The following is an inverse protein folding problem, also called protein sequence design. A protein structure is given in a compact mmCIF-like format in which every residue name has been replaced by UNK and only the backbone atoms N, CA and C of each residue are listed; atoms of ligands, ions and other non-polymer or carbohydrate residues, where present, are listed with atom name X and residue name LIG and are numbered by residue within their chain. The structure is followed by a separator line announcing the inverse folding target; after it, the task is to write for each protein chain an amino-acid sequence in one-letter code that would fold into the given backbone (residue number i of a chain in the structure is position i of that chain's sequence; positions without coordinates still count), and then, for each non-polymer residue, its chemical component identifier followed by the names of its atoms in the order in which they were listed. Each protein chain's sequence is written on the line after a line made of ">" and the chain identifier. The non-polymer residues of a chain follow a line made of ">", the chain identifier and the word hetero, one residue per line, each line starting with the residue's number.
data_IF_397660872780
#
_entry.id   IF_397660872780
#
_cell.length_a   1.000
_cell.length_b   1.000
_cell.length_c   1.000
_cell.angle_alpha   90.00
_cell.angle_beta   90.00
_cell.angle_gamma   90.00
#
_symmetry.space_group_name_H-M   'P 1'
#
loop_
_entity.id
_entity.type
_entity.pdbx_description
1 polymer ?
#
# COMPACT_ATOMS: atom_id res chain seq x y z
N UNK A 1 -5.15 26.47 20.98
CA UNK A 1 -4.96 24.55 20.93
C UNK A 1 -4.08 23.99 20.38
N UNK A 2 -3.33 23.10 20.60
CA UNK A 2 -2.16 22.39 20.75
C UNK A 2 -1.92 22.12 18.96
N UNK A 3 -0.65 21.79 18.69
CA UNK A 3 -0.36 21.75 17.19
C UNK A 3 -0.41 19.89 17.07
N UNK A 4 -0.01 19.64 18.16
CA UNK A 4 0.64 18.11 17.98
C UNK A 4 -1.20 17.24 18.32
N UNK A 5 -2.16 18.02 18.69
CA UNK A 5 -3.20 16.89 18.05
C UNK A 5 -3.81 17.00 16.91
N UNK A 6 -2.91 17.76 15.86
CA UNK A 6 -3.26 17.66 14.56
C UNK A 6 -2.14 16.46 13.55
N UNK A 7 -1.19 15.95 14.35
CA UNK A 7 -0.92 14.66 14.10
C UNK A 7 -1.10 13.58 14.75
N UNK A 8 -1.84 13.33 14.26
CA UNK A 8 -2.55 11.74 14.86
C UNK A 8 -1.99 10.08 13.78
N UNK A 9 -1.47 10.51 13.18
CA UNK A 9 -0.93 9.19 11.92
C UNK A 9 -0.09 8.47 13.09
N UNK A 10 0.87 9.27 13.85
CA UNK A 10 1.89 8.68 14.87
C UNK A 10 1.25 8.12 16.38
N UNK A 11 0.11 8.27 16.36
CA UNK A 11 -1.07 7.51 17.37
C UNK A 11 -1.85 6.13 16.38
N UNK A 12 -2.49 6.25 15.57
CA UNK A 12 -3.03 5.72 14.89
C UNK A 12 -2.37 4.25 14.38
N UNK A 13 -1.08 4.80 14.16
CA UNK A 13 -0.65 3.60 14.08
C UNK A 13 0.32 2.33 14.76
N UNK A 14 -0.45 2.49 16.01
CA UNK A 14 0.16 1.79 16.86
C UNK A 14 -1.03 1.74 18.57
N UNK A 15 -2.36 2.68 18.40
CA UNK A 15 -3.37 2.69 18.69
C UNK A 15 -3.60 0.85 18.58
N UNK A 16 -4.63 0.34 19.81
CA UNK A 16 -5.34 -0.93 19.58
C UNK A 16 -6.83 -0.24 19.05
N UNK A 17 -7.29 -0.83 17.89
CA UNK A 17 -8.98 -0.55 17.40
C UNK A 17 -9.61 -0.46 18.40
N UNK A 18 -10.79 0.30 18.48
CA UNK A 18 -12.06 0.10 18.84
C UNK A 18 -12.80 -0.52 18.62
N UNK A 19 -12.53 -1.62 17.84
CA UNK A 19 -13.59 -2.67 17.23
C UNK A 19 -12.93 -3.75 18.32
N UNK A 20 -11.64 -3.81 18.59
CA UNK A 20 -10.89 -4.91 19.42
C UNK A 20 -12.43 -5.55 20.59
N UNK A 21 -12.47 -6.76 20.23
CA UNK A 21 -13.35 -7.45 21.12
C UNK A 21 -13.27 -7.05 22.54
N UNK A 22 -11.81 -6.71 23.07
CA UNK A 22 -11.71 -6.79 24.41
C UNK A 22 -12.20 -5.39 24.93
N UNK A 23 -12.76 -4.80 24.39
CA UNK A 23 -13.39 -3.45 25.18
C UNK A 23 -14.96 -3.88 25.21
N UNK A 24 -15.31 -4.82 24.34
CA UNK A 24 -17.11 -5.37 24.25
C UNK A 24 -17.72 -5.83 25.99
N UNK A 25 -17.11 -5.70 26.87
CA UNK A 25 -17.26 -6.03 28.27
C UNK A 25 -17.86 -5.52 28.84
N UNK A 26 -18.82 -6.29 29.58
CA UNK A 26 -20.16 -5.84 30.21
C UNK A 26 -20.52 -5.47 31.54
N UNK A 27 -19.03 -4.68 31.79
CA UNK A 27 -18.60 -4.05 33.45
C UNK A 27 -19.55 -2.84 33.41
N UNK A 28 -19.99 -2.56 34.31
CA UNK A 28 -21.52 -1.24 34.31
C UNK A 28 -20.47 0.18 35.20
N UNK A 29 -19.25 -0.27 34.38
CA UNK A 29 -18.75 1.18 35.35
C UNK A 29 -19.20 2.65 35.10
N UNK A 30 -19.08 2.69 33.86
CA UNK A 30 -20.31 3.71 33.76
C UNK A 30 -21.53 4.18 34.59
N UNK A 31 -22.23 3.28 34.88
CA UNK A 31 -23.51 3.42 35.58
C UNK A 31 -23.80 4.07 36.61
N UNK A 32 -22.94 5.10 37.28
CA UNK A 32 -23.06 6.24 38.01
C UNK A 32 -22.91 7.52 36.75
N UNK A 33 -22.04 7.52 35.94
CA UNK A 33 -22.23 8.38 35.22
C UNK A 33 -23.16 8.75 34.33
N UNK A 34 -23.70 7.55 33.70
CA UNK A 34 -24.88 7.17 33.13
C UNK A 34 -26.18 7.69 33.94
N UNK A 35 -26.52 7.72 34.60
CA UNK A 35 -27.55 8.22 36.17
C UNK A 35 -27.56 10.00 35.96
N UNK A 36 -26.23 10.26 36.13
CA UNK A 36 -26.22 11.85 36.07
C UNK A 36 -26.08 12.27 34.72
N UNK A 37 -25.95 11.76 33.97
CA UNK A 37 -26.30 11.77 32.37
C UNK A 37 -27.62 12.34 31.91
N UNK A 38 -28.53 11.18 32.34
CA UNK A 38 -30.00 11.02 31.90
C UNK A 38 -30.85 12.09 32.91
N UNK A 39 -30.00 12.66 34.26
CA UNK A 39 -30.51 13.93 35.13
C UNK A 39 -30.61 14.83 34.07
N UNK A 40 -29.35 15.03 33.55
CA UNK A 40 -29.54 16.48 32.51
C UNK A 40 -30.05 16.33 31.56
N UNK A 41 -30.15 15.28 30.69
CA UNK A 41 -29.66 15.22 29.46
C UNK A 41 -31.13 14.03 29.14
N UNK A 42 -32.58 14.69 29.30
CA UNK A 42 -33.21 13.47 28.42
C UNK A 42 -33.16 12.58 26.93
N UNK A 43 -32.22 12.86 26.38
CA UNK A 43 -32.49 12.77 25.32
C UNK A 43 -31.54 11.08 25.14
N UNK A 44 -31.06 10.97 26.82
CA UNK A 44 -30.25 9.57 26.63
C UNK A 44 -30.98 8.33 26.79
N UNK A 45 -31.36 7.41 25.70
CA UNK A 45 -31.71 6.61 25.75
C UNK A 45 -30.70 5.23 26.43
N UNK A 46 -31.54 3.65 26.48
CA UNK A 46 -30.83 3.08 27.10
C UNK A 46 -29.55 2.05 26.20
N UNK A 47 -29.58 2.46 25.22
CA UNK A 47 -28.65 1.74 24.61
C UNK A 47 -27.21 2.93 24.30
N UNK A 48 -27.26 3.97 25.31
CA UNK A 48 -26.02 4.73 25.39
C UNK A 48 -25.57 4.13 26.53
N UNK A 49 -26.14 3.21 27.34
CA UNK A 49 -25.38 2.36 28.72
C UNK A 49 -24.06 1.62 28.16
N UNK A 50 -24.95 0.82 26.91
CA UNK A 50 -23.32 -0.11 26.31
C UNK A 50 -22.15 0.83 25.55
N UNK A 51 -22.49 1.66 24.76
CA UNK A 51 -21.23 2.57 24.05
C UNK A 51 -20.78 3.17 25.66
N UNK A 52 -21.14 3.74 26.23
CA UNK A 52 -20.19 4.73 27.01
C UNK A 52 -19.59 3.63 28.33
N UNK A 53 -19.89 2.06 28.51
CA UNK A 53 -19.31 1.06 29.16
C UNK A 53 -17.80 1.21 28.04
N UNK A 54 -18.09 0.91 26.86
CA UNK A 54 -17.35 0.60 26.04
C UNK A 54 -16.01 2.11 25.82
N UNK A 55 -16.66 3.45 26.12
CA UNK A 55 -16.34 4.24 26.03
C UNK A 55 -15.02 4.30 27.14
N UNK A 56 -15.34 4.06 28.46
CA UNK A 56 -14.66 3.80 29.42
C UNK A 56 -13.77 3.27 29.35
N UNK A 57 -14.12 1.93 29.30
CA UNK A 57 -13.09 0.88 29.05
C UNK A 57 -11.59 1.30 27.75
N UNK A 58 -12.28 1.60 26.96
CA UNK A 58 -11.00 2.27 25.72
C UNK A 58 -10.49 3.70 26.41
N UNK A 59 -11.16 4.35 26.78
CA UNK A 59 -10.32 5.37 27.75
C UNK A 59 -9.33 5.35 28.75
N UNK A 60 -9.42 4.04 29.65
CA UNK A 60 -8.82 3.53 31.00
C UNK A 60 -7.70 3.27 29.89
N UNK A 61 -7.62 2.20 29.02
CA UNK A 61 -6.54 2.26 28.41
C UNK A 61 -5.68 2.90 27.29
N UNK A 62 -6.11 4.03 26.85
CA UNK A 62 -5.71 5.27 26.89
C UNK A 62 -4.75 6.15 27.46
N UNK A 63 -5.32 5.89 28.40
CA UNK A 63 -4.90 6.36 29.65
C UNK A 63 -3.75 5.79 30.49
N UNK A 64 -3.62 4.37 30.36
CA UNK A 64 -2.67 4.01 30.61
C UNK A 64 -1.24 3.45 29.80
N UNK A 65 -1.74 3.48 28.27
CA UNK A 65 -0.72 3.75 26.96
C UNK A 65 0.02 4.80 27.12
N UNK A 66 -0.62 6.00 27.35
CA UNK A 66 -0.32 7.08 27.27
C UNK A 66 0.21 7.81 28.42
N UNK A 67 0.04 7.50 29.76
CA UNK A 67 0.61 7.86 30.68
C UNK A 67 -0.03 8.92 30.87
N UNK A 68 -1.56 9.24 30.63
CA UNK A 68 -2.13 10.94 30.42
C UNK A 68 -1.45 11.40 29.68
N UNK A 69 -0.67 11.17 28.81
CA UNK A 69 0.12 12.53 28.14
C UNK A 69 -0.92 13.15 26.73
N UNK A 70 -0.69 13.70 25.81
CA UNK A 70 -1.25 14.64 24.84
C UNK A 70 -1.83 13.53 23.96
N UNK A 71 -1.36 12.27 23.42
CA UNK A 71 -1.76 11.10 22.52
C UNK A 71 -3.07 10.30 23.50
N UNK A 72 -3.92 11.03 25.24
CA UNK A 72 -4.30 10.54 25.55
C UNK A 72 -5.55 11.54 25.15
N UNK A 73 -5.11 12.71 25.01
CA UNK A 73 -6.07 13.52 24.44
C UNK A 73 -6.54 13.49 22.88
N UNK A 74 -5.47 13.17 22.38
CA UNK A 74 -6.09 12.64 20.56
C UNK A 74 -7.30 11.39 20.95
N UNK A 75 -6.40 10.69 21.51
CA UNK A 75 -7.97 8.98 21.96
C UNK A 75 -8.72 9.95 22.60
N UNK A 76 -8.97 10.80 23.20
CA UNK A 76 -10.32 11.70 23.68
C UNK A 76 -11.12 12.05 22.31
N UNK A 77 -10.20 12.42 21.39
CA UNK A 77 -11.60 12.79 20.27
C UNK A 77 -11.57 11.40 19.44
N UNK A 78 -11.00 10.36 19.21
CA UNK A 78 -11.08 9.45 18.52
C UNK A 78 -12.76 8.77 19.23
N UNK A 79 -12.37 8.30 20.75
CA UNK A 79 -13.76 8.27 20.81
C UNK A 79 -14.86 9.68 20.98
N UNK A 80 -14.85 10.62 20.85
CA UNK A 80 -16.05 11.30 20.41
C UNK A 80 -16.57 10.83 18.68
N UNK A 81 -15.56 10.64 17.91
CA UNK A 81 -15.92 10.18 16.67
C UNK A 81 -16.60 8.68 16.44
N UNK A 82 -16.18 7.69 17.52
CA UNK A 82 -16.77 6.30 17.14
C UNK A 82 -18.34 6.72 17.83
N UNK A 83 -18.46 7.27 19.47
CA UNK A 83 -19.69 7.70 20.17
C UNK A 83 -20.28 8.51 18.79
N UNK A 84 -20.35 9.48 18.04
CA UNK A 84 -21.08 9.97 16.67
C UNK A 84 -21.36 8.90 15.87
N UNK A 85 -21.19 7.91 15.86
CA UNK A 85 -21.15 6.78 14.28
C UNK A 85 -22.34 6.17 14.51
N UNK A 86 -21.99 5.88 16.01
CA UNK A 86 -23.21 4.91 17.06
C UNK A 86 -24.38 5.30 17.48
N UNK A 87 -24.26 6.85 18.21
CA UNK A 87 -25.16 7.05 18.87
C UNK A 87 -25.34 8.34 19.30
N UNK A 88 -24.47 9.67 18.50
CA UNK A 88 -24.95 10.65 18.68
C UNK A 88 -25.26 11.68 17.63
N UNK A 89 -25.55 10.96 16.21
CA UNK A 89 -26.05 11.05 15.19
C UNK A 89 -27.73 10.74 14.66
N UNK A 90 -28.29 10.24 16.32
CA UNK A 90 -29.21 10.25 16.38
C UNK A 90 -30.14 11.41 16.07
N UNK A 91 -31.27 11.33 15.63
CA UNK A 91 -31.67 12.79 15.45
C UNK A 91 -32.80 12.77 17.20
N UNK A 92 -32.69 12.06 18.19
CA UNK A 92 -33.09 12.57 19.36
C UNK A 92 -32.51 13.16 20.06
N UNK A 93 -30.46 13.26 20.06
CA UNK A 93 -29.68 13.98 21.12
C UNK A 93 -29.88 15.21 20.07
N UNK A 94 -30.70 15.69 19.44
CA UNK A 94 -30.55 17.26 19.23
C UNK A 94 -29.10 18.13 19.35
N UNK A 95 -27.91 17.37 18.32
CA UNK A 95 -26.96 17.68 18.09
C UNK A 95 -26.34 17.99 19.35
N UNK A 96 -27.03 17.58 20.87
CA UNK A 96 -26.40 17.85 22.28
C UNK A 96 -25.37 16.61 22.38
N UNK A 97 -25.33 15.71 21.61
CA UNK A 97 -23.88 14.51 21.73
C UNK A 97 -22.80 15.48 22.30
N UNK A 98 -22.15 16.15 21.50
CA UNK A 98 -21.13 16.82 22.26
C UNK A 98 -20.80 17.43 23.26
N UNK A 99 -22.41 18.13 24.00
CA UNK A 99 -22.33 18.40 25.42
C UNK A 99 -22.23 16.83 26.50
N UNK A 100 -23.30 16.31 26.18
CA UNK A 100 -23.28 14.89 27.10
C UNK A 100 -21.94 14.47 27.17
N UNK A 101 -20.92 14.05 25.80
CA UNK A 101 -19.29 14.17 25.96
C UNK A 101 -18.18 14.38 26.78
N UNK A 102 -18.74 15.74 26.85
CA UNK A 102 -18.08 16.41 27.74
C UNK A 102 -18.54 16.44 28.71
N UNK A 103 -19.63 16.28 29.35
CA UNK A 103 -20.26 15.49 30.65
C UNK A 103 -19.55 14.51 31.21
N UNK A 104 -19.69 13.50 30.33
CA UNK A 104 -18.82 12.23 30.65
C UNK A 104 -17.66 12.20 31.15
N UNK A 105 -16.73 13.27 30.04
CA UNK A 105 -15.50 13.34 30.05
C UNK A 105 -14.83 14.28 31.53
N UNK A 106 -15.81 15.33 31.89
CA UNK A 106 -15.83 15.96 33.67
C UNK A 106 -15.78 15.39 34.50
N UNK A 107 -16.47 14.03 34.43
CA UNK A 107 -17.38 13.13 35.37
C UNK A 107 -16.61 11.92 35.34
N UNK A 108 -15.76 12.03 34.84
CA UNK A 108 -14.96 10.31 34.33
C UNK A 108 -14.17 10.30 35.77
N UNK A 109 -13.81 11.16 36.68
CA UNK A 109 -13.31 10.03 38.44
C UNK A 109 -14.62 9.84 38.85
N UNK A 110 -15.59 9.25 38.70
CA UNK A 110 -16.78 8.17 38.80
C UNK A 110 -16.61 6.96 38.96
N UNK A 111 -15.54 6.91 37.54
CA UNK A 111 -15.34 5.58 37.11
C UNK A 111 -13.99 5.23 37.60
N UNK A 112 -12.94 5.80 37.79
CA UNK A 112 -11.79 5.69 38.13
C UNK A 112 -11.24 7.12 38.95
N UNK A 113 -11.38 6.87 40.02
CA UNK A 113 -11.41 8.36 41.14
C UNK A 113 -9.52 9.26 41.16
N UNK A 114 -8.86 8.40 40.55
CA UNK A 114 -7.42 8.59 40.22
C UNK A 114 -7.05 8.88 38.89
N UNK A 115 -8.28 9.00 37.95
CA UNK A 115 -7.92 9.37 36.75
C UNK A 115 -7.90 10.74 35.83
N UNK A 116 -6.71 11.15 35.14
CA UNK A 116 -6.74 12.32 34.68
C UNK A 116 -7.10 12.88 33.40
N UNK A 117 -7.80 11.92 32.69
CA UNK A 117 -9.32 12.35 31.36
C UNK A 117 -9.92 13.56 31.85
N UNK A 118 -10.44 13.86 33.14
CA UNK A 118 -11.01 15.10 32.88
C UNK A 118 -9.62 16.51 32.97
N UNK A 119 -8.74 16.76 33.59
CA UNK A 119 -7.38 16.86 33.30
C UNK A 119 -7.01 16.92 31.94
N UNK A 120 -6.39 15.85 31.57
CA UNK A 120 -6.06 15.75 29.85
C UNK A 120 -7.34 16.93 28.92
N UNK A 121 -8.40 16.28 29.40
CA UNK A 121 -9.60 17.33 28.45
C UNK A 121 -9.56 18.61 28.48
N UNK A 122 -9.31 19.20 29.76
CA UNK A 122 -9.27 20.99 30.59
C UNK A 122 -7.92 21.17 29.51
N UNK A 123 -6.76 20.29 29.95
CA UNK A 123 -5.30 20.72 29.73
C UNK A 123 -4.93 21.28 27.59
N UNK A 124 -5.05 19.92 27.27
CA UNK A 124 -4.60 20.20 25.92
C UNK A 124 -5.63 20.59 24.94
N UNK A 125 -6.84 19.95 25.11
CA UNK A 125 -8.50 20.28 24.55
C UNK A 125 -9.64 21.56 24.70
N UNK A 126 -8.64 22.36 26.26
CA UNK A 126 -9.16 23.41 26.63
C UNK A 126 -11.10 22.86 27.00
N UNK A 127 -11.58 22.18 27.47
CA UNK A 127 -12.53 21.97 27.42
C UNK A 127 -13.53 21.69 25.60
N UNK A 128 -12.93 21.72 24.64
CA UNK A 128 -13.61 21.64 23.74
C UNK A 128 -12.79 20.60 22.86
N UNK A 129 -13.96 20.71 21.74
CA UNK A 129 -13.72 19.29 20.55
C UNK A 129 -13.65 20.30 19.36
N UNK A 130 -12.92 20.90 18.44
CA UNK A 130 -12.77 21.68 17.58
C UNK A 130 -13.31 20.59 16.30
N UNK A 131 -13.87 21.97 15.39
CA UNK A 131 -14.48 21.27 13.77
C UNK A 131 -13.51 20.69 13.26
N UNK A 132 -12.35 20.91 13.20
CA UNK A 132 -11.12 20.50 12.03
C UNK A 132 -10.47 19.35 12.66
N UNK A 133 -10.61 19.08 14.00
CA UNK A 133 -10.12 18.06 14.58
C UNK A 133 -11.02 16.71 14.93
N UNK A 134 -12.31 17.26 14.54
CA UNK A 134 -13.26 16.25 14.06
C UNK A 134 -13.57 16.01 13.28
N UNK A 135 -13.12 16.56 12.22
CA UNK A 135 -13.41 16.01 10.81
C UNK A 135 -11.76 15.09 10.48
N UNK A 136 -10.90 15.52 10.52
CA UNK A 136 -9.49 14.70 10.72
C UNK A 136 -10.06 13.69 11.88
N UNK A 137 -10.68 13.32 12.98
CA UNK A 137 -10.53 12.15 13.68
C UNK A 137 -11.68 11.01 13.22
N UNK A 138 -12.69 11.95 12.76
CA UNK A 138 -13.45 10.96 12.06
C UNK A 138 -13.34 10.12 10.53
N UNK A 139 -12.34 11.09 10.03
CA UNK A 139 -11.87 10.27 8.78
C UNK A 139 -10.80 9.29 8.61
N UNK A 140 -10.09 9.39 10.38
CA UNK A 140 -9.14 8.34 10.58
C UNK A 140 -10.02 6.99 11.60
N UNK A 141 -11.05 7.58 12.17
CA UNK A 141 -11.83 6.72 12.65
C UNK A 141 -12.86 5.96 10.94
N UNK A 142 -13.40 6.56 10.21
CA UNK A 142 -13.94 5.63 9.13
C UNK A 142 -12.66 4.87 8.49
N UNK A 143 -11.32 4.98 8.31
CA UNK A 143 -10.65 4.41 8.08
C UNK A 143 -10.24 2.95 8.49
N UNK A 144 -10.59 3.49 9.70
CA UNK A 144 -10.53 2.10 11.01
C UNK A 144 -11.41 1.07 11.21
N UNK A 145 -12.94 1.52 10.67
CA UNK A 145 -14.07 1.10 10.35
C UNK A 145 -13.91 -0.19 8.91
N UNK A 146 -13.25 0.49 8.13
CA UNK A 146 -13.05 0.28 6.92
C UNK A 146 -11.82 -1.70 7.05
N UNK A 147 -10.68 -0.62 8.21
CA UNK A 147 -10.11 -1.67 7.99
C UNK A 147 -10.58 -3.04 8.63
N UNK A 148 -11.48 -3.03 9.44
CA UNK A 148 -12.00 -3.59 10.68
C UNK A 148 -13.29 -4.11 10.00
N UNK A 149 -13.80 -3.74 8.39
CA UNK A 149 -14.89 -4.52 7.56
C UNK A 149 -15.94 -4.10 8.15
N UNK A 150 -16.26 -3.30 9.37
CA UNK A 150 -17.49 -2.66 10.09
C UNK A 150 -18.75 -1.97 9.37
N UNK A 151 -19.78 -2.59 9.06
CA UNK A 151 -20.73 -1.91 7.99
C UNK A 151 -20.10 -2.30 6.89
N UNK A 152 -19.35 -2.58 6.17
CA UNK A 152 -18.88 -2.74 4.59
C UNK A 152 -19.70 -3.54 3.88
N UNK A 153 -21.03 -3.23 3.31
CA UNK A 153 -21.91 -3.70 2.66
C UNK A 153 -21.36 -4.45 1.52
N UNK A 154 -21.42 -5.48 1.38
CA UNK A 154 -21.55 -6.37 -0.10
C UNK A 154 -20.20 -6.35 -0.89
N UNK A 155 -19.15 -5.15 -0.48
CA UNK A 155 -18.16 -4.85 -1.41
C UNK A 155 -17.36 -4.37 -0.07
N UNK A 156 -15.84 -4.87 -0.19
CA UNK A 156 -15.29 -4.12 0.81
C UNK A 156 -14.81 -2.37 0.25
N UNK A 157 -14.59 -2.52 -1.40
CA UNK A 157 -14.30 -1.12 -1.61
C UNK A 157 -15.51 -0.27 -1.59
N UNK A 158 -16.24 -0.28 -1.78
CA UNK A 158 -17.64 0.70 -1.71
C UNK A 158 -16.96 1.38 -0.09
N UNK A 159 -16.40 0.71 0.79
CA UNK A 159 -16.33 1.18 2.46
C UNK A 159 -14.87 1.83 1.95
N UNK A 160 -13.94 1.80 1.32
CA UNK A 160 -12.81 1.77 0.54
C UNK A 160 -13.20 3.89 -0.11
N UNK A 161 -13.68 3.18 -1.16
CA UNK A 161 -14.04 4.99 -2.01
C UNK A 161 -14.51 5.91 -1.24
N UNK A 162 -16.00 4.96 -0.30
CA UNK A 162 -16.58 6.26 0.73
C UNK A 162 -15.61 7.16 1.50
N UNK A 163 -14.37 6.03 2.05
CA UNK A 163 -13.54 6.58 3.04
C UNK A 163 -12.77 7.76 2.19
N UNK A 164 -12.03 7.66 0.82
CA UNK A 164 -11.37 8.57 -0.05
C UNK A 164 -11.91 9.80 -0.71
N UNK A 165 -13.41 9.54 -0.78
CA UNK A 165 -14.37 10.58 -1.01
C UNK A 165 -14.61 11.85 0.47
N UNK A 166 -14.76 11.08 1.47
CA UNK A 166 -14.83 11.99 2.39
C UNK A 166 -13.61 12.77 2.49
N UNK A 167 -11.97 11.91 2.45
CA UNK A 167 -10.96 12.79 2.37
C UNK A 167 -10.81 13.62 1.24
N UNK A 168 -11.28 13.09 0.27
CA UNK A 168 -11.36 14.41 -0.96
C UNK A 168 -12.12 15.85 -1.13
N UNK A 169 -13.06 15.42 -0.09
CA UNK A 169 -14.29 16.39 0.34
C UNK A 169 -13.61 17.41 1.20
N UNK A 170 -13.05 17.35 2.36
CA UNK A 170 -11.79 17.87 3.35
C UNK A 170 -10.42 18.17 3.07
N UNK A 171 -10.21 17.70 1.73
CA UNK A 171 -9.32 18.42 1.06
C UNK A 171 -9.88 19.64 0.03
N UNK A 172 -10.50 19.39 -0.25
CA UNK A 172 -11.64 20.35 -1.31
C UNK A 172 -12.61 21.78 -0.44
N UNK A 173 -12.62 21.30 0.76
CA UNK A 173 -13.73 22.22 1.88
C UNK A 173 -12.78 23.17 2.43
N UNK A 174 -11.54 22.54 2.87
CA UNK A 174 -10.33 22.78 4.09
C UNK A 174 -8.83 23.50 3.98
N UNK A 175 -8.73 22.90 2.52
CA UNK A 175 -7.23 23.18 1.79
C UNK A 175 -7.22 23.46 0.45
N UNK A 176 -7.00 24.95 0.79
CA UNK A 176 -6.71 26.04 -0.81
C UNK A 176 -5.49 25.51 -1.20
N UNK A 177 -5.32 26.38 -1.99
CA UNK A 177 -3.45 26.30 -2.71
C UNK A 177 -2.44 26.50 -1.95
N UNK A 178 -2.95 26.77 -0.64
CA UNK A 178 -1.81 26.83 0.47
C UNK A 178 -2.13 25.08 1.50
N UNK A 179 -1.35 24.62 1.42
CA UNK A 179 -1.33 23.34 1.95
C UNK A 179 -0.65 23.42 3.47
N UNK A 180 0.07 24.64 4.16
CA UNK A 180 0.79 24.78 5.07
C UNK A 180 0.17 24.64 6.58
N UNK A 181 -1.07 24.15 6.09
CA UNK A 181 -2.45 24.36 7.84
C UNK A 181 -2.18 22.69 8.38
N UNK A 182 -1.56 22.73 9.92
CA UNK A 182 -1.44 21.24 10.44
C UNK A 182 -2.48 20.05 9.94
N UNK A 183 -3.34 21.01 9.93
CA UNK A 183 -4.88 19.99 9.33
C UNK A 183 -4.33 19.56 7.52
N UNK A 184 -4.21 20.34 6.90
CA UNK A 184 -4.04 19.52 5.49
C UNK A 184 -2.48 18.92 5.58
N UNK A 185 -1.79 19.39 6.39
CA UNK A 185 -0.30 18.36 6.57
C UNK A 185 -0.76 16.99 6.35
N UNK A 186 -1.34 16.84 7.72
CA UNK A 186 -2.19 15.89 8.38
C UNK A 186 -3.12 15.20 7.38
N UNK A 187 -3.94 15.84 6.61
CA UNK A 187 -4.70 15.40 5.15
C UNK A 187 -3.73 14.68 4.50
N UNK A 188 -2.32 14.84 3.80
CA UNK A 188 -1.56 14.65 3.08
C UNK A 188 -0.34 13.20 3.76
N UNK A 189 -0.41 13.56 5.39
CA UNK A 189 -0.22 12.02 6.32
C UNK A 189 -1.26 11.25 5.96
N UNK A 190 -2.19 11.46 5.77
CA UNK A 190 -3.43 9.93 6.10
C UNK A 190 -3.46 9.45 4.36
N UNK A 191 -3.46 10.52 3.51
CA UNK A 191 -3.64 9.74 2.13
C UNK A 191 -2.23 8.86 1.63
N UNK A 192 -1.07 9.54 2.48
CA UNK A 192 0.12 8.36 1.91
C UNK A 192 -0.40 7.14 2.75
N UNK A 193 -0.79 7.09 3.99
CA UNK A 193 -0.96 5.88 4.71
C UNK A 193 -2.18 5.04 4.44
N UNK A 194 -3.04 5.46 3.44
CA UNK A 194 -4.60 4.79 3.71
C UNK A 194 -3.96 4.30 1.87
N UNK A 195 -3.29 4.97 0.99
CA UNK A 195 -2.57 4.27 -0.28
C UNK A 195 -1.98 3.24 -0.16
N UNK A 196 -1.25 3.01 0.99
CA UNK A 196 -0.25 2.27 1.70
C UNK A 196 -0.55 0.78 2.11
N UNK A 197 -1.68 1.20 2.79
CA UNK A 197 -2.80 -0.05 3.26
C UNK A 197 -3.70 -0.30 2.17
N UNK A 198 -4.13 0.27 1.01
CA UNK A 198 -4.92 -0.16 -0.18
C UNK A 198 -3.72 -1.40 -1.18
N UNK A 199 -2.45 -0.99 -1.03
CA UNK A 199 -1.67 -1.15 -1.76
C UNK A 199 -0.63 -2.33 -0.88
N UNK A 200 -0.46 -2.67 0.54
CA UNK A 200 -0.28 -3.81 0.98
C UNK A 200 -1.51 -5.11 0.84
N UNK A 201 -2.61 -4.81 1.07
CA UNK A 201 -3.50 -5.67 0.98
C UNK A 201 -4.01 -5.74 -0.93
N UNK A 202 -3.74 -5.31 -1.46
CA UNK A 202 -4.02 -5.70 -3.03
C UNK A 202 -5.68 -5.62 -3.21
N UNK A 203 -6.15 -4.96 -2.12
CA UNK A 203 -7.87 -4.90 -1.68
C UNK A 203 -8.83 -4.37 -2.69
N UNK A 204 -8.17 -3.16 -3.57
CA UNK A 204 -9.38 -2.60 -4.76
C UNK A 204 -9.12 -2.12 -5.75
N UNK A 205 -8.27 -2.89 -6.33
CA UNK A 205 -7.79 -2.62 -7.75
C UNK A 205 -8.63 -3.12 -8.40
N UNK A 206 -9.52 -2.39 -9.29
CA UNK A 206 -10.74 -3.07 -9.84
C UNK A 206 -10.20 -2.92 -11.51
N UNK A 207 -8.91 -2.62 -12.10
CA UNK A 207 -8.42 -2.99 -13.00
C UNK A 207 -7.01 -4.41 -13.26
N UNK A 208 -7.09 -4.67 -12.11
CA UNK A 208 -5.55 -5.16 -12.30
C UNK A 208 -5.30 -6.45 -13.01
N UNK A 209 -6.65 -7.78 -12.69
CA UNK A 209 -6.79 -8.74 -13.60
C UNK A 209 -7.27 -8.48 -14.72
N UNK A 210 -7.61 -7.99 -15.14
CA UNK A 210 -8.37 -6.97 -16.27
C UNK A 210 -7.14 -6.57 -17.12
N UNK A 211 -6.31 -5.36 -16.69
CA UNK A 211 -4.97 -4.76 -17.40
C UNK A 211 -3.76 -6.01 -17.67
N UNK A 212 -3.34 -7.16 -16.43
CA UNK A 212 -2.38 -8.04 -16.31
C UNK A 212 -2.70 -9.32 -17.33
N UNK A 213 -4.34 -9.70 -17.66
CA UNK A 213 -4.41 -10.30 -18.83
C UNK A 213 -4.77 -9.50 -20.09
N UNK A 214 -5.68 -8.00 -20.45
CA UNK A 214 -5.28 -7.82 -21.66
C UNK A 214 -3.74 -7.14 -22.40
N UNK A 215 -2.76 -6.91 -21.31
CA UNK A 215 -1.42 -6.51 -21.96
C UNK A 215 -0.87 -7.38 -22.67
N UNK A 216 -0.62 -8.67 -22.21
CA UNK A 216 0.14 -9.32 -22.97
C UNK A 216 -1.24 -10.58 -24.28
N UNK A 217 -1.97 -10.13 -23.69
CA UNK A 217 -3.06 -10.56 -25.39
C UNK A 217 -2.67 -9.19 -25.96
N UNK A 218 -2.85 -8.02 -25.60
CA UNK A 218 -3.08 -6.84 -26.81
C UNK A 218 -1.80 -6.93 -27.51
N UNK A 219 0.27 -7.33 -26.52
CA UNK A 219 0.70 -7.22 -27.27
C UNK A 219 0.67 -8.67 -28.20
N UNK A 220 0.22 -9.48 -27.71
CA UNK A 220 0.56 -11.04 -28.62
C UNK A 220 0.16 -10.54 -30.33
N UNK A 221 -1.15 -10.00 -29.73
CA UNK A 221 -2.16 -9.92 -30.91
C UNK A 221 -1.32 -9.49 -31.68
N UNK A 222 -1.13 -8.21 -31.22
CA UNK A 222 -0.36 -6.63 -32.22
C UNK A 222 0.83 -7.53 -33.12
N UNK A 223 1.72 -8.31 -31.99
CA UNK A 223 2.74 -8.98 -32.67
C UNK A 223 2.25 -10.34 -33.90
N UNK A 224 1.35 -11.15 -33.35
CA UNK A 224 0.82 -11.79 -34.50
C UNK A 224 0.50 -11.13 -35.68
N UNK A 225 -0.14 -10.10 -35.53
CA UNK A 225 -1.04 -9.47 -36.79
C UNK A 225 0.29 -8.69 -37.69
N UNK A 226 1.46 -8.30 -36.71
CA UNK A 226 2.29 -7.95 -37.83
C UNK A 226 3.14 -8.75 -38.27
N UNK A 227 3.36 -9.59 -37.75
CA UNK A 227 4.13 -10.74 -38.58
C UNK A 227 3.40 -11.64 -40.08
N UNK A 228 1.83 -11.54 -39.74
CA UNK A 228 1.09 -12.19 -40.47
C UNK A 228 1.20 -11.60 -41.55
N UNK A 229 0.85 -9.60 -41.28
CA UNK A 229 1.31 -8.60 -42.63
C UNK A 229 2.69 -9.28 -42.90
N UNK A 230 3.72 -9.06 -42.21
CA UNK A 230 5.09 -9.24 -42.83
C UNK A 230 5.20 -10.86 -44.09
N UNK A 231 4.61 -11.90 -43.29
CA UNK A 231 4.88 -13.08 -44.30
C UNK A 231 3.88 -12.81 -45.27
N UNK A 232 2.39 -12.29 -45.58
CA UNK A 232 2.03 -11.58 -46.06
C UNK A 232 2.40 -10.77 -47.78
N UNK A 233 2.92 -9.75 -47.08
CA UNK A 233 2.77 -8.64 -48.28
C UNK A 233 4.41 -7.92 -47.94
N UNK A 234 5.44 -8.95 -47.05
CA UNK A 234 7.04 -8.84 -47.39
C UNK A 234 7.67 -10.17 -48.37
N UNK A 235 8.14 -9.61 -49.24
CA UNK A 235 8.33 -10.89 -49.94
C UNK A 235 9.60 -11.41 -49.94
N UNK A 236 9.94 -11.59 -48.16
CA UNK A 236 11.46 -12.33 -48.14
C UNK A 236 11.51 -13.40 -48.48
N UNK A 237 11.11 -14.60 -48.87
CA UNK A 237 10.77 -15.70 -50.08
C UNK A 237 11.47 -15.42 -51.20
N UNK A 238 11.15 -14.23 -51.75
CA UNK A 238 12.16 -13.87 -52.88
C UNK A 238 13.52 -13.36 -53.33
N UNK A 239 13.82 -13.24 -52.04
CA UNK A 239 14.98 -12.45 -52.05
C UNK A 239 16.03 -13.67 -51.56
N UNK A 240 16.20 -14.65 -50.86
CA UNK A 240 16.82 -15.57 -50.70
C UNK A 240 17.48 -16.11 -51.46
N UNK A 241 17.16 -16.35 -53.13
CA UNK A 241 17.54 -16.73 -53.79
C UNK A 241 18.94 -15.50 -54.05
N UNK A 242 19.84 -15.70 -53.66
CA UNK A 242 21.10 -14.95 -53.91
C UNK A 242 21.75 -15.29 -55.39
N UNK A 243 22.10 -14.80 -55.86
CA UNK A 243 22.19 -14.79 -57.57
C UNK A 243 23.20 -15.31 -58.35
N UNK A 244 23.20 -17.21 -57.83
CA UNK A 244 23.90 -18.26 -58.88
C UNK A 244 24.29 -18.25 -59.81
N UNK A 245 24.74 -17.06 -60.54
CA UNK A 245 25.17 -16.72 -61.91
C UNK A 245 26.84 -17.74 -61.29
N UNK A 246 27.11 -18.20 -61.34
CA UNK A 246 28.50 -19.48 -61.46
C UNK A 246 28.54 -19.06 -62.92
N UNK A 247 29.52 -18.63 -63.77
CA UNK A 247 29.71 -18.92 -64.99
C UNK A 247 30.24 -19.99 -64.88
N UNK A 248 30.01 -21.08 -65.89
CA UNK A 248 30.38 -22.80 -66.47
C UNK A 248 31.59 -21.84 -67.00
N UNK A 249 32.55 -21.75 -67.27
CA UNK A 249 34.19 -22.43 -68.43
C UNK A 249 35.10 -22.44 -67.77
N UNK A 250 35.21 -23.47 -67.26
CA UNK A 250 36.61 -24.26 -67.02
C UNK A 250 35.94 -25.70 -66.53
N UNK A 251 36.18 -26.53 -66.97
CA UNK A 251 36.42 -28.20 -66.59
C UNK A 251 36.62 -29.45 -67.75
N UNK A 252 38.21 -28.91 -68.64
CA UNK A 252 38.55 -28.82 -69.49
C UNK A 252 40.23 -29.18 -68.89
N UNK A 253 40.65 -29.72 -68.01
CA UNK A 253 42.00 -30.30 -67.19
C UNK A 253 42.07 -31.46 -66.53
N UNK A 254 41.21 -32.08 -66.11
CA UNK A 254 41.02 -32.93 -65.39
C UNK A 254 40.80 -34.16 -65.34
N UNK A 255 40.17 -34.76 -66.52
CA UNK A 255 40.21 -35.84 -67.64
C UNK A 255 41.24 -36.61 -68.49
N UNK A 256 41.98 -35.80 -68.51
CA UNK A 256 43.69 -36.01 -69.52
C UNK A 256 44.39 -36.74 -68.52
N UNK A 257 44.81 -36.75 -67.39
CA UNK A 257 45.66 -37.42 -66.15
C UNK A 257 45.04 -38.42 -66.01
N UNK A 258 43.84 -39.15 -66.39
CA UNK A 258 43.51 -40.61 -66.02
C UNK A 258 44.35 -41.17 -67.15
N UNK A 259 43.97 -40.69 -68.65
CA UNK A 259 44.68 -41.14 -69.33
C UNK A 259 46.11 -41.76 -70.38
N UNK A 260 46.65 -40.70 -69.52
CA UNK A 260 48.44 -41.04 -69.56
C UNK A 260 49.34 -41.81 -68.86
N UNK A 261 48.61 -42.57 -67.49
CA UNK A 261 49.06 -43.63 -66.89
C UNK A 261 49.97 -44.64 -67.07
N UNK A 262 51.16 -44.56 -68.33
CA UNK A 262 51.62 -45.53 -69.11
C UNK A 262 53.17 -45.23 -69.34
N UNK A 263 53.40 -45.59 -68.04
CA UNK A 263 54.75 -45.74 -67.90
C UNK A 263 56.05 -46.53 -69.31
N UNK A 264 57.03 -46.49 -69.24
CA UNK A 264 58.21 -45.69 -68.51
C UNK A 264 59.97 -45.70 -68.73
N UNK A 265 60.11 -44.72 -68.38
CA UNK A 265 61.84 -44.82 -68.21
C UNK A 265 63.17 -44.02 -67.98
N UNK A 266 63.77 -44.45 -66.89
CA UNK A 266 65.18 -43.41 -66.60
C UNK A 266 65.71 -42.26 -67.44
N UNK A 267 66.75 -41.71 -67.20
CA UNK A 267 67.57 -41.50 -65.88
C UNK A 267 68.25 -40.62 -65.65
N UNK A 268 69.28 -39.79 -65.00
CA UNK A 268 69.86 -40.07 -63.67
C UNK A 268 70.43 -38.74 -63.05
N UNK A 269 71.18 -38.61 -62.23
CA UNK A 269 72.41 -37.78 -61.65
C UNK A 269 72.01 -36.12 -61.32
N UNK A 270 72.64 -35.03 -59.82
CA UNK A 270 73.60 -35.78 -58.94
C UNK A 270 74.17 -34.41 -58.06
N UNK A 271 74.69 -35.08 -57.10
CA UNK A 271 75.26 -34.38 -55.97
C UNK A 271 74.65 -32.78 -54.82
N UNK A 272 75.01 -33.02 -53.63
CA UNK A 272 76.13 -33.20 -53.43
C UNK A 272 76.07 -33.36 -51.66
N UNK A 273 76.29 -34.49 -51.13
CA UNK A 273 77.35 -34.07 -49.33
C UNK A 273 77.21 -33.01 -49.07
N UNK A 274 77.17 -32.68 -47.61
CA UNK A 274 76.92 -33.34 -46.35
C UNK A 274 78.57 -32.75 -45.73
N UNK A 275 78.15 -32.26 -44.69
CA UNK A 275 79.32 -32.11 -42.97
C UNK A 275 78.42 -31.83 -41.58
N UNK A 276 78.68 -33.37 -40.66
CA UNK A 276 78.25 -33.18 -39.59
C UNK A 276 79.25 -33.15 -38.28
N UNK A 277 78.60 -32.42 -37.00
CA UNK A 277 79.16 -32.12 -36.00
C UNK A 277 77.90 -31.83 -34.87
N UNK A 278 77.84 -33.16 -33.88
CA UNK A 278 76.95 -33.21 -33.09
C UNK A 278 77.43 -32.55 -31.59
N UNK A 279 76.42 -32.73 -30.48
CA UNK A 279 76.22 -32.32 -28.97
C UNK A 279 75.26 -31.06 -28.67
N UNK A 280 74.58 -31.51 -28.10
CA UNK A 280 73.88 -31.93 -27.23
C UNK A 280 72.79 -32.05 -26.22
N UNK A 281 72.64 -33.21 -25.73
CA UNK A 281 71.48 -32.99 -24.30
C UNK A 281 69.96 -32.68 -24.12
N UNK A 282 69.22 -33.48 -23.62
CA UNK A 282 67.82 -33.06 -23.38
C UNK A 282 67.51 -32.08 -22.06
N UNK A 283 66.66 -31.42 -21.95
CA UNK A 283 65.86 -32.06 -20.76
C UNK A 283 64.37 -31.59 -21.28
N UNK A 284 63.49 -32.11 -20.30
CA UNK A 284 61.52 -32.11 -20.24
C UNK A 284 61.42 -31.83 -19.30
N UNK A 285 59.75 -31.29 -19.51
CA UNK A 285 59.18 -31.42 -18.29
C UNK A 285 58.49 -30.50 -17.29
N UNK A 286 57.46 -29.60 -17.37
CA UNK A 286 56.71 -29.81 -16.61
C UNK A 286 56.81 -29.15 -14.54
N UNK A 287 56.64 -27.49 -14.34
CA UNK A 287 55.29 -27.61 -13.53
C UNK A 287 55.10 -27.96 -12.13
N UNK A 288 54.31 -26.95 -11.08
CA UNK A 288 53.20 -26.41 -11.27
C UNK A 288 53.45 -25.34 -12.28
#
# INVERSE_FOLDING_TARGET
>A
MDKELYNFESVYKVVDSIFDEKYEKPNESCSEIYKKLKEEYNEIGDSFTTHCNKSAKYLEYLEEEYQGNINTAKGIIYVYCWLYDVEFNKAQYNKNGINIYKKFLNEYTLIESMSNIPSIFQTYLKGNIDENLKNLYDLYYKFDKFKNKVKCENSYCKCAEECSNIYKKYKQEKCGNDDNTDFCKELHNFERHYNDYLKAHNTCDGNSYIRVILFPILITSIISFIVFFLFKFTPLGSRLCLRSKNKKNKWNSVDEDIRNIRNPSKTVHSSSKAHPYTLGYHSMDHTP
#
